data_IF_220321313291
#
_entry.id   IF_220321313291
#
_cell.length_a   1.000
_cell.length_b   1.000
_cell.length_c   1.000
_cell.angle_alpha   90.00
_cell.angle_beta   90.00
_cell.angle_gamma   90.00
#
_symmetry.space_group_name_H-M   'P 1'
#
loop_
_entity.id
_entity.type
_entity.pdbx_description
1 polymer ?
#
# COMPACT_ATOMS: atom_id res chain seq x y z
N UNK A 1 -72.95 18.94 41.02
CA UNK A 1 -71.48 18.81 41.05
C UNK A 1 -71.02 17.67 40.19
N UNK A 2 -70.14 18.07 39.54
CA UNK A 2 -68.77 17.35 38.58
C UNK A 2 -67.95 17.42 38.98
N UNK A 3 -66.98 16.25 39.11
CA UNK A 3 -65.90 15.76 39.26
C UNK A 3 -64.99 15.56 38.80
N UNK A 4 -64.19 16.50 38.42
CA UNK A 4 -63.54 16.67 37.07
C UNK A 4 -62.09 15.54 37.93
N UNK A 5 -61.73 14.60 37.32
CA UNK A 5 -60.18 13.48 37.83
C UNK A 5 -59.44 14.34 36.70
N UNK A 6 -58.17 14.54 36.95
CA UNK A 6 -56.75 15.23 36.50
C UNK A 6 -56.35 13.92 36.33
N UNK A 7 -56.01 13.04 34.83
CA UNK A 7 -54.60 12.49 34.96
C UNK A 7 -53.42 12.94 34.45
N UNK A 8 -52.55 12.77 35.30
CA UNK A 8 -50.85 12.73 35.28
C UNK A 8 -50.72 11.46 34.21
N UNK A 9 -50.12 12.28 33.07
CA UNK A 9 -49.31 11.32 31.96
C UNK A 9 -47.55 11.78 32.73
N UNK A 10 -46.92 10.77 33.14
CA UNK A 10 -45.99 10.62 33.06
C UNK A 10 -45.25 10.31 31.75
N UNK A 11 -44.23 11.13 31.29
CA UNK A 11 -43.32 11.05 30.40
C UNK A 11 -42.01 10.43 30.65
N UNK A 12 -41.97 9.00 30.40
CA UNK A 12 -40.55 8.29 30.55
C UNK A 12 -39.74 8.60 29.51
N UNK A 13 -38.80 8.92 29.87
CA UNK A 13 -38.03 9.52 28.76
C UNK A 13 -36.56 8.26 29.07
N UNK A 14 -36.88 7.66 27.96
CA UNK A 14 -35.91 6.92 27.74
C UNK A 14 -34.37 7.13 27.35
N UNK A 15 -33.56 7.66 28.07
CA UNK A 15 -32.29 7.83 27.66
C UNK A 15 -31.22 6.32 27.16
N UNK A 16 -31.58 6.49 26.06
CA UNK A 16 -30.58 5.79 24.80
C UNK A 16 -29.13 5.94 25.34
N UNK A 17 -28.31 4.90 26.07
CA UNK A 17 -27.12 5.24 26.30
C UNK A 17 -26.84 4.77 25.15
N UNK A 18 -26.21 5.84 24.12
CA UNK A 18 -25.51 5.57 22.96
C UNK A 18 -24.03 4.65 23.58
N UNK A 19 -24.23 3.45 23.36
CA UNK A 19 -22.51 2.82 23.76
C UNK A 19 -21.55 3.40 22.73
N UNK A 20 -20.66 4.13 22.78
CA UNK A 20 -19.88 4.71 21.87
C UNK A 20 -19.23 3.30 21.89
N UNK A 21 -19.33 2.83 19.87
CA UNK A 21 -18.21 1.89 19.79
C UNK A 21 -16.82 2.42 20.00
N UNK A 22 -16.37 1.32 20.20
CA UNK A 22 -14.61 1.26 20.24
C UNK A 22 -14.51 1.38 18.66
N UNK A 23 -13.95 2.21 18.00
CA UNK A 23 -12.83 2.13 17.40
C UNK A 23 -12.19 1.58 17.28
N UNK A 24 -12.34 0.34 16.41
CA UNK A 24 -10.94 -0.93 15.92
C UNK A 24 -9.82 -0.53 15.83
N UNK A 25 -8.95 -1.27 16.34
CA UNK A 25 -7.31 -0.48 15.91
C UNK A 25 -7.22 0.16 14.71
N UNK A 26 -5.97 0.95 14.09
CA UNK A 26 -5.91 1.31 13.22
C UNK A 26 -5.99 0.69 11.64
N UNK A 27 -5.12 -1.25 12.33
CA UNK A 27 -4.78 -1.88 11.22
C UNK A 27 -6.27 -2.27 10.56
N UNK A 28 -7.23 -2.68 11.65
CA UNK A 28 -8.81 -2.74 11.52
C UNK A 28 -9.69 -1.71 10.61
N UNK A 29 -9.42 -0.46 11.08
CA UNK A 29 -9.97 0.48 10.23
C UNK A 29 -9.38 0.79 8.80
N UNK A 30 -8.18 -0.03 8.47
CA UNK A 30 -7.37 -0.07 7.50
C UNK A 30 -8.36 -1.00 6.58
N UNK A 31 -8.07 -2.17 7.00
CA UNK A 31 -8.75 -3.12 6.57
C UNK A 31 -10.08 -3.47 5.98
N UNK A 32 -10.93 -2.60 6.75
CA UNK A 32 -12.37 -2.26 6.38
C UNK A 32 -12.75 -1.02 5.47
N UNK A 33 -11.84 -0.21 5.17
CA UNK A 33 -11.34 0.64 4.10
C UNK A 33 -10.95 -0.06 3.01
N UNK A 34 -9.90 -0.84 2.62
CA UNK A 34 -9.42 -1.78 1.79
C UNK A 34 -10.10 -2.42 1.26
N UNK A 35 -10.97 -3.40 2.35
CA UNK A 35 -12.54 -4.72 1.64
C UNK A 35 -12.94 -3.48 1.15
N UNK A 36 -13.62 -2.50 1.41
CA UNK A 36 -15.18 -1.36 1.11
C UNK A 36 -14.52 -0.65 0.18
N UNK A 37 -14.08 -0.82 -1.22
CA UNK A 37 -13.57 0.31 -2.03
C UNK A 37 -15.08 1.41 -2.19
N UNK A 38 -16.16 0.78 -2.25
CA UNK A 38 -17.50 1.70 -2.72
C UNK A 38 -17.38 2.50 -1.22
N UNK A 39 -17.37 2.20 -0.46
CA UNK A 39 -18.04 3.06 0.84
C UNK A 39 -16.68 4.26 0.73
N UNK A 40 -15.65 4.29 0.79
CA UNK A 40 -14.40 4.92 0.80
C UNK A 40 -13.69 5.68 -0.72
N UNK A 41 -14.56 5.75 -1.94
CA UNK A 41 -14.15 6.47 -2.83
C UNK A 41 -13.74 7.70 -2.71
N UNK A 42 -14.01 8.44 -2.05
CA UNK A 42 -13.55 9.82 -1.40
C UNK A 42 -12.08 9.30 -0.51
N UNK A 43 -11.85 8.61 0.06
CA UNK A 43 -10.81 8.71 0.70
C UNK A 43 -9.29 7.50 -0.23
N UNK A 44 -8.39 8.69 -0.58
CA UNK A 44 -7.52 8.16 -1.06
C UNK A 44 -6.33 7.41 0.13
N UNK A 45 -5.90 5.48 0.12
CA UNK A 45 -5.04 5.18 0.45
C UNK A 45 -3.71 5.92 0.06
N UNK A 46 -2.72 5.50 1.00
CA UNK A 46 -1.13 6.05 0.07
C UNK A 46 -0.67 4.84 0.96
N UNK A 47 0.50 4.61 -0.39
CA UNK A 47 1.00 3.34 -0.43
C UNK A 47 2.70 3.73 -0.68
N UNK A 48 3.33 3.11 0.34
CA UNK A 48 4.52 3.99 0.29
C UNK A 48 5.45 2.68 -0.13
N UNK A 49 6.21 2.91 -1.49
CA UNK A 49 6.83 2.31 -2.62
C UNK A 49 7.97 1.82 -1.88
N UNK A 50 8.86 0.64 -1.44
CA UNK A 50 10.08 0.10 -1.14
C UNK A 50 10.05 0.68 0.42
N UNK A 51 8.84 0.66 1.29
CA UNK A 51 9.00 1.93 2.57
C UNK A 51 9.05 3.29 2.13
N UNK A 52 9.10 3.82 1.09
CA UNK A 52 8.68 5.13 0.87
C UNK A 52 10.02 6.02 1.55
N UNK A 53 11.26 5.76 1.02
CA UNK A 53 12.67 6.05 1.34
C UNK A 53 12.77 7.66 1.14
N UNK A 54 11.50 8.36 0.50
CA UNK A 54 12.38 9.84 0.21
C UNK A 54 11.80 10.89 1.50
N UNK A 55 11.56 12.20 1.30
CA UNK A 55 11.54 13.08 1.91
C UNK A 55 12.20 14.08 1.39
N UNK A 56 10.94 15.27 0.37
CA UNK A 56 10.96 16.36 -0.21
C UNK A 56 12.37 16.28 -1.73
N UNK A 57 12.38 14.85 -2.06
CA UNK A 57 13.17 14.24 -3.04
C UNK A 57 14.63 13.42 -2.70
N UNK A 58 14.72 13.40 -1.17
CA UNK A 58 16.39 13.24 -0.91
C UNK A 58 15.34 12.01 -0.03
N UNK A 59 16.97 10.94 0.38
CA UNK A 59 16.44 9.26 0.33
C UNK A 59 17.15 9.99 1.96
N UNK A 60 16.26 9.10 2.60
CA UNK A 60 16.03 9.32 4.40
C UNK A 60 16.67 8.39 4.62
N UNK A 61 16.04 6.85 4.36
CA UNK A 61 15.76 5.85 4.67
C UNK A 61 16.94 4.73 3.77
N UNK A 62 17.58 3.29 3.77
CA UNK A 62 17.35 2.36 2.75
C UNK A 62 16.07 2.12 2.31
N UNK A 63 15.99 2.05 0.94
CA UNK A 63 15.22 1.40 0.61
C UNK A 63 14.75 -0.21 1.22
N UNK A 64 13.16 -0.59 1.33
CA UNK A 64 13.29 -2.04 1.81
C UNK A 64 13.90 -2.28 3.13
N UNK A 65 14.14 -1.36 3.95
CA UNK A 65 14.86 -1.54 5.48
C UNK A 65 13.53 -1.55 6.11
N UNK A 66 14.26 -1.56 7.88
CA UNK A 66 13.21 -2.28 8.87
C UNK A 66 13.89 -0.59 9.33
N UNK A 67 14.29 0.82 8.83
CA UNK A 67 14.08 1.94 9.29
C UNK A 67 13.11 2.81 8.57
N UNK A 68 12.63 2.49 6.99
CA UNK A 68 12.03 2.89 6.23
C UNK A 68 10.50 1.99 6.63
N UNK A 69 10.17 1.16 7.01
CA UNK A 69 8.82 0.67 7.48
C UNK A 69 8.39 1.15 8.88
N UNK A 70 9.44 1.68 9.66
CA UNK A 70 8.83 2.63 10.94
C UNK A 70 8.56 3.94 10.50
N UNK A 71 9.51 4.46 9.31
CA UNK A 71 9.16 5.93 8.89
C UNK A 71 7.67 5.69 8.11
N UNK A 72 7.57 4.99 7.61
CA UNK A 72 5.98 4.98 6.89
C UNK A 72 4.72 4.59 7.83
N UNK A 73 4.83 3.48 8.82
CA UNK A 73 3.97 3.65 10.03
C UNK A 73 3.53 5.08 10.37
N UNK A 74 4.87 5.37 10.94
CA UNK A 74 4.75 6.89 11.61
C UNK A 74 4.20 7.88 10.54
N UNK A 75 4.53 7.82 9.82
CA UNK A 75 3.91 8.85 8.55
C UNK A 75 2.33 8.66 8.57
N UNK A 76 1.37 7.36 8.59
CA UNK A 76 0.29 7.41 8.82
C UNK A 76 0.12 6.71 7.52
N UNK A 77 0.55 6.04 6.28
CA UNK A 77 0.78 5.42 4.85
C UNK A 77 -0.45 4.05 5.69
N UNK A 78 -1.03 3.96 4.81
CA UNK A 78 -2.51 2.83 5.02
C UNK A 78 -1.81 1.27 4.53
N UNK A 79 -0.44 1.33 3.60
CA UNK A 79 0.15 0.46 2.74
C UNK A 79 1.81 0.11 2.72
N UNK A 80 2.34 -0.84 3.10
CA UNK A 80 3.72 -0.78 2.47
C UNK A 80 3.91 -1.49 1.29
N UNK A 81 4.76 -1.20 0.06
CA UNK A 81 5.15 -2.29 -0.54
C UNK A 81 6.19 -2.32 -0.43
N UNK A 82 6.72 -3.58 -0.56
CA UNK A 82 8.06 -4.22 -0.50
C UNK A 82 8.61 -5.49 -1.68
N UNK A 83 9.66 -5.96 -1.93
CA UNK A 83 10.34 -6.27 -3.05
C UNK A 83 10.79 -8.16 -2.60
N UNK A 84 10.71 -9.17 -2.73
CA UNK A 84 10.81 -10.23 -2.52
C UNK A 84 11.43 -10.95 -2.93
N UNK A 85 12.76 -11.30 -2.66
CA UNK A 85 14.00 -12.14 -3.29
C UNK A 85 14.02 -13.55 -2.36
N UNK A 86 15.36 -14.24 -3.39
CA UNK A 86 15.29 -15.71 -1.72
C UNK A 86 17.10 -16.23 -2.19
N UNK A 87 17.27 -15.92 -0.87
CA UNK A 87 18.85 -16.82 -0.46
C UNK A 87 18.85 -17.65 -0.90
N UNK A 88 20.41 -18.45 -1.43
CA UNK A 88 20.68 -19.64 -1.51
C UNK A 88 20.25 -20.67 -0.99
N UNK A 89 20.11 -20.80 0.52
CA UNK A 89 19.58 -21.43 1.11
C UNK A 89 17.80 -21.28 1.11
N UNK A 90 17.42 -20.56 0.67
CA UNK A 90 15.81 -20.88 0.16
C UNK A 90 15.04 -20.23 1.44
N UNK A 91 15.53 -19.01 2.37
CA UNK A 91 15.22 -17.65 2.74
C UNK A 91 14.42 -17.00 1.81
N UNK A 92 12.99 -16.22 2.13
CA UNK A 92 12.59 -14.90 1.54
C UNK A 92 12.86 -14.05 2.58
N UNK A 93 13.95 -13.19 1.20
CA UNK A 93 14.01 -11.74 2.00
C UNK A 93 13.52 -11.04 1.41
N UNK A 94 13.84 -9.14 1.81
CA UNK A 94 13.47 -8.09 1.15
C UNK A 94 14.45 -7.60 0.69
N UNK A 95 14.21 -7.65 -0.67
CA UNK A 95 15.46 -6.56 -1.11
C UNK A 95 14.55 -7.07 -2.86
N UNK A 96 14.72 -5.41 -3.72
CA UNK A 96 14.57 -5.35 -5.64
C UNK A 96 14.98 -5.90 -6.57
N UNK A 97 16.59 -5.95 -5.93
CA UNK A 97 17.65 -5.73 -7.29
C UNK A 97 18.05 -7.41 -7.05
N UNK A 98 18.54 -8.38 -8.13
CA UNK A 98 18.70 -9.47 -8.20
C UNK A 98 20.76 -9.63 -7.74
N UNK A 99 21.20 -8.23 -7.58
CA UNK A 99 22.14 -8.07 -6.68
C UNK A 99 22.57 -6.58 -6.21
N UNK A 100 23.55 -7.40 -5.22
CA UNK A 100 23.64 -7.04 -3.92
C UNK A 100 24.21 -5.34 -3.58
N UNK A 101 24.37 -4.90 -5.12
CA UNK A 101 25.84 -3.94 -5.05
C UNK A 101 25.07 -2.40 -5.35
N UNK A 102 23.71 -2.37 -5.46
CA UNK A 102 23.07 -0.98 -5.31
C UNK A 102 22.80 -0.56 -3.94
N UNK A 103 22.16 -1.79 -2.92
CA UNK A 103 21.48 -1.10 -1.98
C UNK A 103 22.34 -1.95 -0.73
N UNK A 104 23.25 -1.92 -1.12
CA UNK A 104 24.25 -2.78 0.41
C UNK A 104 25.95 -2.62 0.12
N UNK A 105 27.09 -2.60 1.09
CA UNK A 105 28.10 -2.62 0.99
C UNK A 105 28.66 -4.17 0.53
N UNK A 106 27.47 -5.09 0.10
CA UNK A 106 28.21 -6.51 -0.28
C UNK A 106 28.16 -6.21 -2.02
N UNK A 107 28.55 -7.46 -2.29
CA UNK A 107 28.59 -7.43 -3.69
C UNK A 107 28.28 -8.86 -4.30
N UNK A 108 27.73 -8.84 -5.56
CA UNK A 108 26.99 -10.37 -6.20
C UNK A 108 26.29 -10.30 -6.42
N UNK A 109 25.27 -11.75 -6.81
CA UNK A 109 24.28 -12.05 -6.93
C UNK A 109 23.67 -12.28 -5.43
N UNK A 110 22.26 -12.13 -4.87
CA UNK A 110 21.77 -12.45 -4.01
C UNK A 110 21.25 -13.81 -4.18
N UNK A 111 20.84 -14.48 -4.93
CA UNK A 111 20.75 -16.15 -4.84
C UNK A 111 22.49 -17.24 -4.87
N UNK A 112 23.18 -16.77 -4.99
CA UNK A 112 24.61 -17.12 -4.65
C UNK A 112 25.02 -16.96 -2.96
N UNK A 113 24.08 -16.17 -2.19
CA UNK A 113 24.54 -15.92 -0.90
C UNK A 113 23.51 -16.66 0.25
N UNK A 114 23.70 -17.50 1.01
CA UNK A 114 23.08 -18.27 2.01
C UNK A 114 22.87 -16.68 2.88
N UNK A 115 21.50 -17.18 4.11
CA UNK A 115 20.71 -15.97 4.59
C UNK A 115 22.04 -15.78 5.58
N UNK A 116 23.00 -16.56 6.14
CA UNK A 116 24.26 -16.47 7.56
C UNK A 116 24.78 -14.91 6.56
N UNK A 117 25.49 -15.14 5.08
CA UNK A 117 26.36 -14.08 4.45
C UNK A 117 25.48 -12.65 4.23
N UNK A 118 24.22 -12.99 4.17
CA UNK A 118 23.23 -11.85 3.67
C UNK A 118 23.54 -11.14 5.12
N UNK A 119 23.22 -11.45 6.25
CA UNK A 119 22.85 -10.73 7.53
C UNK A 119 24.47 -10.31 7.65
N UNK A 120 25.20 -10.39 7.00
CA UNK A 120 26.71 -9.47 7.33
C UNK A 120 26.66 -8.48 6.32
N UNK A 121 26.06 -8.30 5.40
CA UNK A 121 25.39 -7.32 4.59
C UNK A 121 25.12 -5.95 5.41
N UNK A 122 25.53 -4.79 4.71
CA UNK A 122 24.58 -3.36 5.62
C UNK A 122 23.71 -2.86 4.38
N UNK A 123 22.92 -2.29 4.62
CA UNK A 123 21.82 -1.31 3.87
C UNK A 123 22.52 -0.12 3.55
N UNK A 124 22.38 0.03 2.45
CA UNK A 124 22.97 1.58 1.91
C UNK A 124 21.76 2.25 1.23
N UNK A 125 21.94 3.82 2.47
CA UNK A 125 21.02 4.79 1.57
C UNK A 125 21.32 5.29 0.40
N UNK A 126 20.39 5.10 -0.69
CA UNK A 126 20.79 5.45 -1.92
C UNK A 126 20.99 7.28 -2.45
N UNK A 127 21.60 7.44 -3.48
CA UNK A 127 22.09 8.41 -4.13
C UNK A 127 22.95 9.46 -2.75
N UNK A 128 23.34 8.39 -1.65
CA UNK A 128 23.93 8.85 -0.78
C UNK A 128 25.47 8.25 -0.74
N UNK A 129 24.78 6.89 -0.59
CA UNK A 129 26.31 5.74 -0.47
C UNK A 129 26.66 5.66 1.01
N UNK A 130 25.64 6.10 1.96
CA UNK A 130 25.89 6.10 3.30
C UNK A 130 25.76 4.55 3.70
N UNK A 131 26.67 4.21 4.67
CA UNK A 131 26.20 2.74 5.20
C UNK A 131 25.45 2.57 6.50
N UNK A 132 24.39 1.75 6.34
CA UNK A 132 24.00 1.81 8.01
C UNK A 132 24.04 1.08 8.31
N UNK A 133 23.85 0.54 9.66
CA UNK A 133 23.83 -0.51 10.60
C UNK A 133 22.78 -1.47 10.25
N UNK A 134 21.82 -1.91 9.55
CA UNK A 134 20.80 -2.28 8.96
C UNK A 134 21.09 -3.48 8.20
N UNK A 135 21.01 -4.88 8.41
CA UNK A 135 21.46 -6.14 7.58
C UNK A 135 20.40 -5.80 6.73
N UNK A 136 20.11 -6.97 5.34
CA UNK A 136 19.16 -7.22 4.95
C UNK A 136 18.10 -8.04 5.47
N UNK A 137 16.90 -7.74 5.37
CA UNK A 137 15.75 -7.99 6.42
C UNK A 137 15.64 -9.71 5.48
N UNK A 138 14.69 -10.36 6.62
CA UNK A 138 14.10 -11.79 5.79
C UNK A 138 12.58 -10.59 6.08
N UNK A 139 11.88 -11.65 5.11
CA UNK A 139 10.16 -11.42 4.92
C UNK A 139 9.24 -11.58 6.22
N UNK A 140 10.06 -12.51 6.59
CA UNK A 140 9.66 -12.70 8.52
C UNK A 140 9.81 -11.53 9.55
N UNK A 141 10.58 -11.08 9.04
CA UNK A 141 11.07 -9.85 10.30
C UNK A 141 10.65 -8.62 9.79
N UNK A 142 10.49 -8.41 8.27
CA UNK A 142 9.31 -7.40 8.45
C UNK A 142 7.76 -7.68 8.24
N UNK A 143 7.28 -9.01 8.14
CA UNK A 143 5.95 -8.80 8.65
C UNK A 143 5.61 -9.03 10.13
N UNK A 144 6.57 -9.08 10.82
CA UNK A 144 6.43 -9.50 12.03
C UNK A 144 6.80 -7.75 12.55
N UNK A 145 7.65 -6.94 12.15
CA UNK A 145 7.16 -5.60 11.96
C UNK A 145 6.01 -4.58 11.89
N UNK A 146 5.28 -4.97 10.67
CA UNK A 146 4.14 -4.61 10.38
C UNK A 146 2.60 -5.61 11.02
N UNK A 147 2.86 -6.54 11.83
CA UNK A 147 2.18 -6.82 12.46
C UNK A 147 1.59 -6.26 13.06
N UNK A 148 -0.63 -5.62 12.90
CA UNK A 148 -1.24 -5.54 13.34
C UNK A 148 -1.28 -3.46 13.50
N UNK A 149 -0.51 -3.36 12.48
CA UNK A 149 0.04 -1.73 11.95
C UNK A 149 -0.56 -1.72 10.94
N UNK A 150 0.14 -2.25 9.84
CA UNK A 150 -0.29 -1.29 8.31
C UNK A 150 -0.35 -2.85 7.58
N UNK A 151 -1.27 -2.09 6.46
CA UNK A 151 -0.67 -3.84 5.50
C UNK A 151 0.31 -3.65 4.53
N UNK A 152 0.34 -4.62 3.79
CA UNK A 152 1.77 -5.31 3.43
C UNK A 152 1.33 -5.76 1.85
N UNK A 153 2.21 -5.21 1.02
CA UNK A 153 1.94 -5.57 -0.80
C UNK A 153 3.33 -6.40 -0.52
N UNK A 154 3.40 -7.65 -1.26
CA UNK A 154 4.59 -7.99 -2.29
C UNK A 154 4.73 -8.19 -3.51
N UNK A 155 6.04 -7.68 -3.21
CA UNK A 155 6.32 -7.32 -5.15
C UNK A 155 7.06 -9.15 -5.23
N UNK A 156 6.45 -9.63 -6.15
CA UNK A 156 7.30 -11.02 -6.66
C UNK A 156 8.58 -10.84 -7.33
N UNK A 157 9.65 -10.35 -7.17
CA UNK A 157 10.97 -10.69 -8.07
C UNK A 157 11.33 -12.21 -8.56
N UNK A 158 10.70 -13.53 -7.75
CA UNK A 158 10.89 -14.53 -8.25
C UNK A 158 9.84 -15.43 -9.08
N UNK A 159 9.94 -16.37 -9.39
CA UNK A 159 8.81 -17.00 -10.26
C UNK A 159 7.38 -17.08 -9.81
N UNK A 160 6.13 -17.39 -10.91
CA UNK A 160 5.13 -17.05 -10.02
C UNK A 160 4.58 -18.01 -8.95
N UNK A 161 5.49 -19.34 -8.93
CA UNK A 161 5.15 -20.45 -7.86
C UNK A 161 5.48 -19.74 -6.53
N UNK A 162 6.60 -18.99 -6.30
CA UNK A 162 6.78 -18.73 -5.15
C UNK A 162 5.86 -17.77 -4.09
N UNK A 163 5.04 -17.09 -5.19
CA UNK A 163 3.73 -16.33 -4.49
C UNK A 163 3.09 -17.11 -3.49
N UNK A 164 3.08 -18.89 -3.49
CA UNK A 164 2.47 -19.41 -2.73
C UNK A 164 3.04 -19.88 -1.24
N UNK A 165 4.93 -19.29 -1.41
CA UNK A 165 5.30 -19.47 -0.08
C UNK A 165 5.37 -18.29 0.45
N UNK A 166 5.07 -16.97 0.15
CA UNK A 166 4.38 -15.83 0.90
C UNK A 166 3.50 -16.33 1.43
N UNK A 167 2.41 -16.75 0.82
CA UNK A 167 0.88 -16.93 1.38
C UNK A 167 0.91 -17.49 2.73
N UNK A 168 1.91 -18.46 2.48
CA UNK A 168 1.72 -19.51 3.70
C UNK A 168 2.39 -19.14 4.34
N UNK A 169 3.84 -18.37 4.47
CA UNK A 169 4.34 -17.47 5.63
C UNK A 169 3.20 -16.71 6.28
N UNK A 170 2.81 -16.09 5.85
CA UNK A 170 1.94 -14.29 5.95
C UNK A 170 0.83 -15.68 7.02
N UNK A 171 0.08 -16.76 6.10
CA UNK A 171 -0.74 -17.35 6.85
C UNK A 171 -0.17 -18.01 7.95
N UNK A 172 1.08 -18.72 8.73
CA UNK A 172 1.97 -18.86 9.59
C UNK A 172 2.18 -17.71 10.73
N UNK A 173 2.30 -16.45 10.13
CA UNK A 173 2.38 -15.54 11.21
C UNK A 173 0.83 -14.91 11.45
N UNK A 174 0.06 -15.55 10.90
CA UNK A 174 -1.60 -14.62 11.55
C UNK A 174 -1.70 -13.70 10.52
N UNK A 175 -1.80 -13.09 9.41
CA UNK A 175 -1.37 -11.60 8.62
C UNK A 175 -1.63 -12.24 7.15
N UNK A 176 -2.87 -13.52 7.02
CA UNK A 176 -3.35 -13.67 5.59
C UNK A 176 -4.49 -11.83 5.11
N UNK A 177 -5.01 -11.70 6.05
CA UNK A 177 -5.73 -10.45 5.79
C UNK A 177 -4.74 -8.67 5.73
N UNK A 178 -3.72 -9.03 6.01
CA UNK A 178 -2.93 -7.84 6.17
C UNK A 178 -2.07 -8.39 5.00
N UNK A 179 -1.65 -8.86 4.00
CA UNK A 179 -0.56 -9.77 3.45
C UNK A 179 -0.94 -9.62 2.26
N UNK A 180 -1.11 -8.35 0.91
CA UNK A 180 -1.46 -8.56 -0.65
C UNK A 180 -0.11 -9.24 -1.15
N UNK A 181 -0.68 -10.09 -1.95
CA UNK A 181 0.44 -10.63 -2.96
C UNK A 181 0.05 -9.91 -4.76
N UNK A 182 0.53 -9.71 -5.60
CA UNK A 182 0.45 -9.63 -7.04
C UNK A 182 1.17 -10.00 -8.01
N UNK A 183 0.66 -9.99 -9.01
CA UNK A 183 1.34 -10.47 -10.12
C UNK A 183 0.94 -9.54 -11.36
N UNK A 184 1.88 -9.77 -12.49
CA UNK A 184 1.19 -9.19 -13.51
C UNK A 184 0.40 -10.04 -14.73
N UNK A 185 -0.83 -9.35 -15.15
CA UNK A 185 -1.86 -10.67 -15.74
C UNK A 185 -1.72 -9.55 -17.34
N UNK A 186 -1.80 -10.45 -18.33
CA UNK A 186 -1.51 -9.42 -19.55
C UNK A 186 -2.65 -10.31 -20.54
N UNK A 187 -2.62 -11.62 -20.26
CA UNK A 187 -3.52 -12.57 -20.64
C UNK A 187 -4.42 -13.41 -19.92
N UNK A 188 -5.64 -14.22 -20.95
CA UNK A 188 -6.22 -14.68 -20.36
C UNK A 188 -5.57 -16.68 -19.78
N UNK A 189 -4.70 -16.67 -20.40
CA UNK A 189 -3.71 -17.82 -20.57
C UNK A 189 -3.32 -17.62 -18.78
N UNK A 190 -2.31 -16.18 -19.20
CA UNK A 190 -1.48 -15.96 -17.75
C UNK A 190 -2.86 -15.70 -15.99
N UNK A 191 -3.83 -15.57 -16.53
CA UNK A 191 -5.08 -15.45 -15.51
C UNK A 191 -4.83 -16.90 -15.06
N UNK A 192 -5.09 -18.03 -15.67
CA UNK A 192 -5.77 -19.28 -15.70
C UNK A 192 -4.41 -20.01 -14.71
N UNK A 193 -3.04 -19.59 -15.42
CA UNK A 193 -1.76 -19.83 -14.58
C UNK A 193 -1.71 -19.52 -13.12
N UNK A 194 -1.51 -17.91 -13.09
CA UNK A 194 -1.73 -17.54 -12.26
C UNK A 194 -2.62 -18.03 -10.76
N UNK A 195 -3.88 -18.60 -10.95
CA UNK A 195 -5.23 -19.09 -10.93
C UNK A 195 -4.52 -20.66 -10.55
N UNK A 196 -4.27 -21.38 -11.46
CA UNK A 196 -3.77 -22.35 -10.88
C UNK A 196 -2.42 -22.27 -9.81
N UNK A 197 -1.86 -21.78 -9.82
CA UNK A 197 -0.69 -21.84 -8.81
C UNK A 197 -1.18 -21.27 -7.78
N UNK A 198 -2.02 -20.53 -7.35
CA UNK A 198 -2.52 -19.96 -6.08
C UNK A 198 -3.71 -20.73 -5.52
N UNK A 199 -4.09 -21.36 -6.39
CA UNK A 199 -5.22 -22.51 -5.69
C UNK A 199 -4.22 -23.89 -4.85
N UNK A 200 -3.30 -23.83 -4.98
CA UNK A 200 -2.37 -24.64 -3.95
C UNK A 200 -2.12 -24.47 -2.86
N UNK A 201 -2.62 -23.15 -2.56
CA UNK A 201 -2.10 -22.42 -0.94
C UNK A 201 -4.18 -21.99 -0.37
N UNK A 202 -4.85 -22.77 -1.14
CA UNK A 202 -6.45 -22.44 -0.84
C UNK A 202 -7.12 -21.18 -1.13
N UNK A 203 -7.81 -20.79 -0.21
CA UNK A 203 -8.31 -19.75 0.21
C UNK A 203 -8.26 -19.00 1.31
N UNK A 204 -8.47 -17.53 1.84
CA UNK A 204 -8.26 -16.36 2.48
C UNK A 204 -7.28 -16.31 2.58
N UNK A 205 -6.15 -15.69 1.20
CA UNK A 205 -5.35 -14.44 1.03
C UNK A 205 -5.70 -13.65 0.18
N UNK A 206 -5.10 -12.43 0.47
CA UNK A 206 -5.59 -11.60 -0.39
C UNK A 206 -4.28 -11.28 -2.09
N UNK A 207 -5.35 -11.07 -3.44
CA UNK A 207 -4.29 -11.52 -4.48
C UNK A 207 -4.59 -9.96 -5.19
N UNK A 208 -3.50 -9.07 -5.73
CA UNK A 208 -3.99 -8.19 -6.63
C UNK A 208 -3.78 -7.73 -7.98
N UNK A 209 -4.22 -8.10 -8.76
CA UNK A 209 -3.80 -8.11 -10.05
C UNK A 209 -2.89 -6.80 -10.82
N UNK A 210 -2.01 -7.11 -11.34
CA UNK A 210 -1.25 -5.91 -11.67
C UNK A 210 -1.46 -5.42 -13.57
N UNK A 211 -1.64 -4.02 -14.17
CA UNK A 211 -2.42 -4.76 -15.09
C UNK A 211 -1.51 -3.10 -15.80
N UNK A 212 -0.70 -3.33 -17.37
CA UNK A 212 -0.07 -2.16 -17.87
C UNK A 212 -0.62 -1.64 -18.83
N UNK A 213 -1.04 -0.94 -19.34
CA UNK A 213 -1.29 -0.08 -20.71
C UNK A 213 -0.81 -0.35 -22.05
N UNK A 214 0.53 -0.64 -21.89
CA UNK A 214 1.26 -1.52 -23.42
C UNK A 214 0.80 -2.93 -23.48
N UNK A 215 0.41 -3.55 -22.46
CA UNK A 215 0.04 -5.02 -22.59
C UNK A 215 -1.78 -4.85 -22.87
N UNK A 216 -2.23 -4.08 -22.21
CA UNK A 216 -3.72 -4.46 -21.74
C UNK A 216 -4.57 -3.31 -22.13
N UNK A 217 -5.71 -2.84 -22.71
CA UNK A 217 -6.48 -1.58 -23.11
C UNK A 217 -8.08 -1.81 -22.71
N UNK A 218 -8.06 -3.25 -22.51
CA UNK A 218 -9.33 -3.46 -22.80
C UNK A 218 -10.22 -3.73 -21.15
N UNK A 219 -10.79 -3.29 -21.19
CA UNK A 219 -11.81 -2.72 -19.94
C UNK A 219 -12.84 -4.33 -19.34
N UNK A 220 -13.01 -4.98 -20.63
CA UNK A 220 -13.74 -6.12 -20.18
C UNK A 220 -12.69 -7.43 -19.59
N UNK A 221 -11.15 -7.37 -19.86
CA UNK A 221 -10.22 -8.24 -19.92
C UNK A 221 -9.63 -7.68 -18.19
N UNK A 222 -9.84 -6.03 -18.19
CA UNK A 222 -9.63 -5.82 -16.60
C UNK A 222 -10.37 -6.28 -15.57
N UNK A 223 -12.00 -5.95 -15.99
CA UNK A 223 -12.75 -6.84 -14.91
C UNK A 223 -12.39 -7.96 -14.74
N UNK A 224 -12.61 -8.72 -15.73
CA UNK A 224 -12.35 -10.21 -15.69
C UNK A 224 -11.31 -10.56 -14.87
N UNK A 225 -9.78 -10.01 -14.77
CA UNK A 225 -8.92 -10.74 -13.92
C UNK A 225 -9.08 -10.01 -12.28
N UNK A 226 -9.45 -8.95 -12.26
CA UNK A 226 -10.17 -8.32 -11.09
C UNK A 226 -11.48 -9.30 -10.03
N UNK A 227 -12.25 -9.85 -10.90
CA UNK A 227 -13.18 -10.84 -10.50
C UNK A 227 -12.69 -12.10 -10.45
N UNK A 228 -11.35 -12.74 -11.09
CA UNK A 228 -11.10 -13.89 -11.45
C UNK A 228 -10.25 -14.43 -9.56
N UNK A 229 -9.74 -13.57 -9.17
CA UNK A 229 -9.36 -13.20 -7.37
C UNK A 229 -10.04 -12.69 -6.32
N UNK A 230 -11.21 -11.93 -6.98
CA UNK A 230 -12.06 -11.39 -5.93
C UNK A 230 -11.41 -10.28 -5.43
N UNK A 231 -10.70 -9.87 -6.20
CA UNK A 231 -9.41 -8.45 -5.83
C UNK A 231 -9.79 -7.55 -5.23
N UNK A 232 -9.77 -6.96 -4.37
CA UNK A 232 -9.71 -5.76 -3.16
C UNK A 232 -9.05 -4.48 -4.01
N UNK A 233 -7.81 -4.72 -4.93
CA UNK A 233 -7.37 -3.58 -5.52
C UNK A 233 -6.84 -4.01 -6.74
N UNK A 234 -6.86 -3.12 -8.19
CA UNK A 234 -6.04 -3.38 -9.39
C UNK A 234 -5.29 -2.19 -9.41
N UNK A 235 -4.01 -3.00 -9.75
CA UNK A 235 -2.50 -2.07 -9.69
C UNK A 235 -2.68 -1.63 -11.64
N UNK A 236 -2.79 -0.13 -11.67
CA UNK A 236 -3.12 0.27 -12.91
C UNK A 236 -1.36 1.13 -13.83
N UNK A 237 -0.63 0.35 -14.22
CA UNK A 237 0.29 0.91 -14.82
C UNK A 237 0.00 1.65 -16.14
N UNK A 238 0.29 3.04 -16.07
CA UNK A 238 0.12 3.94 -16.83
C UNK A 238 1.13 4.24 -17.70
N UNK A 239 1.78 3.70 -18.64
CA UNK A 239 3.30 4.65 -19.33
C UNK A 239 3.06 5.65 -19.99
N UNK A 240 4.26 6.41 -20.20
CA UNK A 240 4.61 7.78 -21.05
C UNK A 240 5.69 7.16 -22.04
N UNK A 241 5.80 7.49 -23.38
CA UNK A 241 7.36 7.09 -24.30
C UNK A 241 7.61 8.49 -24.09
N UNK A 242 9.05 9.19 -24.21
CA UNK A 242 10.00 10.04 -23.86
C UNK A 242 9.12 11.10 -24.85
N UNK A 243 8.87 10.73 -25.97
CA UNK A 243 8.73 11.79 -27.10
C UNK A 243 6.95 12.00 -26.83
N UNK A 244 6.14 11.91 -26.05
CA UNK A 244 4.54 11.87 -26.01
C UNK A 244 4.65 12.78 -24.40
N UNK A 245 3.02 13.53 -24.84
CA UNK A 245 2.82 14.30 -23.45
C UNK A 245 2.24 13.92 -22.05
N UNK A 246 2.46 14.38 -21.40
CA UNK A 246 1.67 13.85 -20.08
C UNK A 246 0.38 13.34 -20.58
N UNK A 247 -0.19 12.38 -19.88
CA UNK A 247 -1.37 11.78 -20.26
C UNK A 247 -2.77 13.15 -19.29
N UNK A 248 -3.63 13.35 -20.76
CA UNK A 248 -4.88 14.39 -20.23
C UNK A 248 -5.87 13.39 -19.28
N UNK A 249 -6.15 12.17 -19.37
CA UNK A 249 -6.79 11.73 -19.24
C UNK A 249 -6.67 10.03 -17.77
N UNK A 250 -5.54 9.88 -18.13
CA UNK A 250 -5.01 8.54 -17.46
C UNK A 250 -5.12 7.26 -18.16
N UNK A 251 -5.37 7.52 -19.39
CA UNK A 251 -4.70 6.68 -20.53
C UNK A 251 -6.66 5.08 -20.39
N UNK A 252 -6.23 4.17 -21.22
CA UNK A 252 -7.39 3.15 -21.33
C UNK A 252 -7.67 2.90 -19.86
N UNK A 253 -6.59 2.77 -19.05
CA UNK A 253 -6.81 1.68 -17.98
C UNK A 253 -7.90 2.66 -16.91
N UNK A 254 -7.64 4.20 -16.78
CA UNK A 254 -8.98 5.00 -16.26
C UNK A 254 -9.77 5.63 -17.43
N UNK A 255 -10.33 4.65 -18.00
CA UNK A 255 -11.42 5.04 -18.77
C UNK A 255 -12.78 4.56 -17.99
N UNK A 256 -14.13 5.21 -18.12
CA UNK A 256 -15.10 5.20 -17.78
C UNK A 256 -15.64 4.07 -17.89
N UNK A 257 -15.31 3.11 -18.47
CA UNK A 257 -15.75 1.67 -18.15
C UNK A 257 -15.10 0.73 -17.13
N UNK A 258 -14.03 0.71 -17.09
CA UNK A 258 -13.14 0.57 -16.04
C UNK A 258 -13.34 1.15 -14.79
N UNK A 259 -13.97 2.21 -14.75
CA UNK A 259 -14.20 3.04 -13.36
C UNK A 259 -15.69 2.15 -13.12
N UNK A 260 -16.54 2.28 -14.05
CA UNK A 260 -17.48 1.52 -14.03
C UNK A 260 -17.59 -0.21 -13.20
N UNK A 261 -16.70 -0.64 -14.14
CA UNK A 261 -15.83 -2.14 -13.29
C UNK A 261 -15.60 -2.20 -12.10
N UNK A 262 -14.55 -0.87 -11.45
CA UNK A 262 -14.28 -1.05 -10.51
C UNK A 262 -15.53 -0.65 -9.43
N UNK A 263 -16.03 0.14 -9.87
CA UNK A 263 -17.71 0.22 -8.43
C UNK A 263 -18.53 -1.22 -8.65
N UNK A 264 -18.99 -1.69 -9.94
CA UNK A 264 -20.02 -2.77 -9.78
C UNK A 264 -19.16 -3.92 -8.68
N UNK A 265 -17.67 -4.09 -9.09
CA UNK A 265 -16.67 -5.53 -8.29
C UNK A 265 -16.40 -4.96 -7.50
N UNK A 266 -16.69 -3.85 -6.36
CA UNK A 266 -15.75 -3.27 -5.68
C UNK A 266 -14.36 -3.54 -5.39
N UNK A 267 -13.72 -2.56 -6.23
CA UNK A 267 -12.06 -2.78 -5.30
C UNK A 267 -11.48 -1.08 -6.13
N UNK A 268 -10.81 -1.28 -5.61
CA UNK A 268 -10.08 0.40 -5.68
C UNK A 268 -9.10 0.04 -6.82
N UNK A 269 -9.20 1.47 -7.46
CA UNK A 269 -8.00 1.90 -8.53
C UNK A 269 -6.82 2.16 -8.00
N UNK A 270 -5.85 1.43 -7.98
CA UNK A 270 -4.33 1.84 -7.39
C UNK A 270 -3.47 2.73 -8.97
N UNK A 271 -3.04 3.53 -8.51
CA UNK A 271 -1.84 4.16 -9.56
C UNK A 271 -0.53 4.21 -9.13
N UNK A 272 0.53 3.84 -9.52
CA UNK A 272 1.87 4.27 -9.19
C UNK A 272 2.30 5.78 -9.70
N UNK A 273 2.99 6.51 -8.72
CA UNK A 273 3.51 7.79 -8.50
C UNK A 273 5.01 7.73 -8.23
N UNK A 274 5.80 6.90 -7.82
CA UNK A 274 6.79 6.55 -7.79
C UNK A 274 7.89 6.57 -8.73
N UNK A 275 9.14 7.41 -8.95
CA UNK A 275 9.86 7.67 -9.62
C UNK A 275 11.00 6.79 -10.71
N UNK A 276 11.18 5.52 -9.77
CA UNK A 276 11.60 4.70 -10.29
C UNK A 276 11.16 3.41 -11.29
N UNK A 277 11.68 3.77 -12.79
CA UNK A 277 10.81 2.92 -13.64
C UNK A 277 11.98 1.88 -14.50
N UNK A 278 11.29 0.83 -14.70
CA UNK A 278 12.58 -0.29 -14.87
C UNK A 278 12.68 -0.50 -16.41
N UNK A 279 11.50 0.32 -16.99
CA UNK A 279 11.09 0.37 -18.95
C UNK A 279 12.00 1.66 -19.15
N UNK A 280 13.20 1.09 -20.45
CA UNK A 280 14.25 2.39 -20.70
C UNK A 280 12.84 3.86 -21.74
N UNK A 281 13.49 4.60 -21.58
CA UNK A 281 12.37 5.77 -21.90
C UNK A 281 11.24 6.20 -21.97
N UNK A 282 10.61 4.91 -21.07
CA UNK A 282 9.29 5.10 -20.15
C UNK A 282 9.27 5.68 -19.04
N UNK A 283 7.88 6.53 -19.10
CA UNK A 283 7.78 7.14 -17.37
C UNK A 283 6.16 6.80 -16.99
N UNK A 284 6.24 6.20 -15.50
CA UNK A 284 5.13 5.99 -15.27
C UNK A 284 4.06 6.82 -14.80
N UNK A 285 2.64 7.17 -14.60
CA UNK A 285 1.33 7.43 -14.36
C UNK A 285 1.98 8.16 -15.24
N UNK A 286 1.77 8.26 -16.47
CA UNK A 286 1.72 8.69 -17.77
C UNK A 286 2.22 10.14 -17.80
N UNK A 287 3.38 10.07 -16.91
CA UNK A 287 4.42 11.17 -17.05
C UNK A 287 4.34 12.29 -15.67
N UNK A 288 3.28 11.92 -14.93
CA UNK A 288 2.45 12.35 -13.45
C UNK A 288 3.35 11.85 -12.48
N UNK A 289 4.33 11.74 -12.36
CA UNK A 289 4.84 11.24 -10.75
C UNK A 289 5.66 12.04 -9.87
N UNK A 290 6.08 11.38 -8.72
CA UNK A 290 6.22 11.83 -7.48
C UNK A 290 7.50 13.51 -8.28
N UNK A 291 7.83 13.00 -9.20
CA UNK A 291 8.97 14.42 -9.21
C UNK A 291 8.64 15.51 -9.71
N UNK A 292 7.39 15.84 -10.62
CA UNK A 292 6.31 16.34 -10.90
C UNK A 292 6.08 16.95 -9.35
N UNK A 293 5.65 16.14 -8.32
CA UNK A 293 4.44 16.58 -7.34
C UNK A 293 5.63 17.06 -6.56
N UNK A 294 7.04 16.86 -6.07
CA UNK A 294 7.67 16.96 -5.01
C UNK A 294 8.84 17.85 -5.06
N UNK A 295 9.28 17.40 -6.30
CA UNK A 295 10.56 18.23 -6.77
C UNK A 295 10.21 19.64 -7.68
N UNK A 296 9.74 19.39 -8.62
CA UNK A 296 9.02 20.32 -9.55
C UNK A 296 7.77 21.26 -8.83
N UNK A 297 7.34 20.70 -7.77
CA UNK A 297 6.32 21.67 -7.00
C UNK A 297 4.52 21.51 -7.49
N UNK A 298 4.16 21.12 -8.04
CA UNK A 298 3.15 20.22 -8.55
C UNK A 298 2.18 19.32 -8.44
N UNK A 299 2.17 18.87 -6.91
CA UNK A 299 1.14 17.83 -6.89
C UNK A 299 -0.19 17.79 -6.72
N UNK A 300 -0.69 18.95 -7.36
CA UNK A 300 -2.31 18.81 -7.84
C UNK A 300 -2.27 18.61 -9.03
N UNK A 301 -1.02 18.88 -9.81
CA UNK A 301 -1.17 17.50 -11.25
C UNK A 301 -0.60 15.89 -11.43
N UNK A 302 -0.31 15.72 -9.83
CA UNK A 302 -0.17 14.57 -9.59
C UNK A 302 -0.53 13.63 -9.10
N UNK A 303 -1.09 14.35 -7.53
CA UNK A 303 -2.11 13.61 -6.88
C UNK A 303 -3.93 13.79 -6.90
N UNK A 304 -3.92 15.03 -7.18
CA UNK A 304 -4.90 15.62 -7.74
C UNK A 304 -5.31 15.33 -8.78
N UNK A 305 -4.71 15.39 -9.78
CA UNK A 305 -4.87 14.69 -11.23
C UNK A 305 -5.63 13.23 -11.26
N UNK A 306 -5.17 12.27 -10.26
CA UNK A 306 -5.05 10.69 -10.61
C UNK A 306 -6.43 10.85 -9.23
N UNK A 307 -7.07 11.19 -8.23
CA UNK A 307 -7.75 11.34 -7.15
C UNK A 307 -8.91 11.61 -7.73
N UNK A 308 -8.88 12.70 -8.74
CA UNK A 308 -10.22 12.97 -9.83
C UNK A 308 -10.54 12.28 -10.97
N UNK A 309 -9.52 11.33 -11.17
CA UNK A 309 -9.97 10.49 -12.45
C UNK A 309 -10.19 9.23 -11.66
N UNK A 310 -10.34 8.92 -10.29
CA UNK A 310 -11.06 7.63 -9.56
C UNK A 310 -9.62 6.82 -8.77
N UNK A 311 -8.75 7.42 -9.05
CA UNK A 311 -7.87 6.19 -7.81
C UNK A 311 -8.16 6.51 -6.38
N UNK A 312 -7.86 5.15 -6.00
CA UNK A 312 -8.34 5.16 -4.61
C UNK A 312 -7.39 4.69 -3.90
N UNK A 313 -6.10 4.44 -4.33
CA UNK A 313 -4.84 4.27 -3.90
C UNK A 313 -3.57 4.81 -4.87
N UNK A 314 -2.91 4.84 -4.41
CA UNK A 314 -1.68 5.97 -4.55
C UNK A 314 -0.37 4.81 -4.05
N UNK A 315 0.86 4.67 -4.67
CA UNK A 315 1.83 4.45 -4.44
C UNK A 315 2.56 5.37 -4.84
N UNK A 316 4.03 5.84 -3.91
CA UNK A 316 4.71 6.69 -3.99
C UNK A 316 5.95 6.18 -2.90
N UNK A 317 6.87 7.22 -3.69
CA UNK A 317 8.35 7.19 -3.17
C UNK A 317 8.48 8.58 -2.06
N UNK A 318 7.22 9.11 -1.93
CA UNK A 318 6.92 10.22 -0.77
C UNK A 318 5.92 10.37 -0.35
N UNK A 319 5.41 9.52 0.50
CA UNK A 319 4.03 8.92 1.13
C UNK A 319 3.77 10.06 2.37
N UNK A 320 4.65 10.96 2.84
CA UNK A 320 4.18 11.81 3.93
C UNK A 320 4.15 13.00 2.78
N UNK A 321 4.66 13.20 2.32
CA UNK A 321 4.02 14.83 0.75
C UNK A 321 2.34 14.21 0.14
N UNK A 322 2.65 12.69 0.13
CA UNK A 322 1.26 12.78 -0.93
C UNK A 322 0.16 12.72 0.43
N UNK A 323 1.07 11.86 1.72
CA UNK A 323 -0.52 12.11 2.90
C UNK A 323 -1.21 13.92 3.09
N UNK A 324 -0.23 14.69 3.35
CA UNK A 324 -0.17 16.05 3.86
C UNK A 324 -1.44 16.67 2.86
N UNK A 325 -0.49 16.70 1.39
CA UNK A 325 -1.46 16.97 0.07
C UNK A 325 -2.72 16.68 0.13
N UNK A 326 -3.18 15.59 -0.27
CA UNK A 326 -4.77 14.11 -0.33
C UNK A 326 -4.70 14.72 1.15
N UNK A 327 -4.53 14.69 2.41
CA UNK A 327 -5.70 15.50 3.91
C UNK A 327 -5.88 17.06 3.46
N UNK A 328 -5.40 17.82 3.36
CA UNK A 328 -5.16 18.94 3.12
C UNK A 328 -6.24 19.68 2.24
N UNK A 329 -6.38 18.61 1.22
CA UNK A 329 -7.46 19.14 -0.27
C UNK A 329 -8.65 17.79 -0.22
N UNK A 330 -8.98 17.43 0.66
CA UNK A 330 -10.33 16.74 0.82
C UNK A 330 -10.14 15.43 0.42
N UNK A 331 -9.07 14.85 0.01
CA UNK A 331 -9.12 13.62 -0.64
C UNK A 331 -9.12 12.46 0.49
N UNK A 332 -8.61 12.79 2.14
CA UNK A 332 -9.10 11.66 2.64
C UNK A 332 -9.66 11.94 3.86
N UNK A 333 -10.31 10.89 4.12
CA UNK A 333 -11.26 10.95 5.51
C UNK A 333 -10.38 10.27 6.63
N UNK A 334 -10.05 10.98 8.12
CA UNK A 334 -9.38 10.90 8.94
C UNK A 334 -9.73 9.64 9.77
N UNK A 335 -8.78 9.16 10.43
CA UNK A 335 -9.14 7.51 11.09
C UNK A 335 -9.59 8.27 12.37
N UNK A 336 -10.16 7.07 12.82
CA UNK A 336 -10.98 7.55 14.22
C UNK A 336 -9.63 7.03 15.26
N UNK A 337 -9.84 8.28 16.59
CA UNK A 337 -8.83 8.12 17.38
C UNK A 337 -8.91 6.66 17.80
N UNK A 338 -7.68 5.71 17.87
CA UNK A 338 -7.62 4.32 18.79
C UNK A 338 -7.20 4.95 20.72
N UNK A 339 -7.65 3.39 21.33
CA UNK A 339 -7.22 3.66 22.55
C UNK A 339 -5.64 3.60 22.95
N UNK A 340 -4.73 3.45 21.56
CA UNK A 340 -3.24 3.75 21.90
C UNK A 340 -2.93 4.88 21.54
N UNK A 341 -3.56 5.44 20.43
CA UNK A 341 -3.05 7.24 20.28
C UNK A 341 -3.50 7.81 21.01
N UNK A 342 -4.89 7.39 22.09
CA UNK A 342 -5.57 8.30 23.24
C UNK A 342 -4.79 7.90 24.44
N UNK A 343 -3.91 6.87 24.49
CA UNK A 343 -2.73 6.67 25.85
C UNK A 343 -1.55 7.43 25.80
N UNK A 344 -1.04 7.33 24.26
CA UNK A 344 -0.31 8.31 24.01
C UNK A 344 -0.04 9.73 23.93
N UNK A 345 -1.37 10.73 23.53
CA UNK A 345 -1.32 11.85 24.13
C UNK A 345 -1.40 11.95 25.98
N UNK A 346 -2.37 11.12 26.33
CA UNK A 346 -2.67 11.50 27.59
C UNK A 346 -0.76 11.10 28.64
N UNK A 347 -0.26 10.50 27.99
CA UNK A 347 1.58 10.20 28.18
C UNK A 347 2.35 11.32 28.31
N UNK A 348 2.06 11.91 26.96
CA UNK A 348 2.62 12.90 26.94
C UNK A 348 2.74 14.35 27.87
N UNK A 349 1.45 14.38 28.16
CA UNK A 349 0.45 15.82 28.82
C UNK A 349 0.96 15.37 30.36
N UNK A 350 1.15 14.63 31.05
CA UNK A 350 1.99 14.01 31.76
C UNK A 350 3.61 14.17 31.74
N UNK A 351 3.84 14.64 31.24
CA UNK A 351 5.59 14.47 31.22
C UNK A 351 5.94 16.37 31.16
N UNK A 352 4.99 17.05 30.73
CA UNK A 352 5.24 18.14 30.04
C UNK A 352 4.84 19.43 31.57
N UNK A 353 4.55 19.00 32.69
CA UNK A 353 3.89 19.73 33.76
C UNK A 353 5.18 20.46 34.33
N UNK A 354 5.42 21.42 34.78
CA UNK A 354 6.41 22.46 35.45
C UNK A 354 6.34 21.59 36.41
N UNK A 355 7.67 21.09 37.45
CA UNK A 355 7.61 21.15 38.72
C UNK A 355 8.10 22.37 39.10
N UNK A 356 6.91 23.07 39.77
CA UNK A 356 7.53 24.24 40.06
C UNK A 356 8.49 24.12 41.97
#
# INVERSE_FOLDING_TARGET
MRTVLAGAASLLVTLGIVTAGHAGSRVEQILERYENANRWRDHVMVVAHRGGGLEAGKTRYPENSMASIRGVISSGAEMVEIDIRRSKDGELIVMHDSWLDRTTNCKGEVIARTMDELSQCRLVVEGTGTVTDEPVPTLREMLAATKGKILVNLDNKLETADLADMVVLARAMGMEEQVVVKANLWSAERVTSVKQTMSQVGSGFQFMPIIADDAVRDAGFIAAAGRAFSARAVEMITWRGEAEEMTASGGPLFSAKVKAAAIRDNWHIWVDTHAIVNKPGGFLSGGRGDELAVTAGFPNEVFGFWAERGATMIQTDEPSAAIEWLSANGYRVPYADTDESVAAAMGEEQVSAPTN
#
